data_IF_553180513003
#
_entry.id   IF_553180513003
#
_cell.length_a   1.000
_cell.length_b   1.000
_cell.length_c   1.000
_cell.angle_alpha   90.00
_cell.angle_beta   90.00
_cell.angle_gamma   90.00
#
_symmetry.space_group_name_H-M   'P 1'
#
loop_
_entity.id
_entity.type
_entity.pdbx_description
1 polymer ?
#
# COMPACT_ATOMS: atom_id res chain seq x y z
N UNK A 1 -2.31 -11.99 13.66
CA UNK A 1 -3.09 -12.90 12.71
C UNK A 1 -4.51 -12.93 13.03
N UNK A 2 -5.45 -12.12 12.26
CA UNK A 2 -6.62 -12.30 12.90
C UNK A 2 -7.62 -13.96 12.57
N UNK A 3 -7.64 -14.24 14.09
CA UNK A 3 -7.74 -15.46 14.21
C UNK A 3 -9.26 -16.65 13.40
N UNK A 4 -10.37 -15.51 13.06
CA UNK A 4 -11.31 -16.10 12.44
C UNK A 4 -11.86 -15.32 11.39
N UNK A 5 -10.89 -14.23 10.66
CA UNK A 5 -11.27 -14.07 9.10
C UNK A 5 -11.99 -14.61 8.49
N UNK A 6 -13.33 -14.12 8.34
CA UNK A 6 -13.98 -14.34 6.61
C UNK A 6 -14.41 -13.59 5.90
N UNK A 7 -14.23 -14.07 5.18
CA UNK A 7 -15.13 -12.86 3.57
C UNK A 7 -16.16 -13.21 3.82
N UNK A 8 -16.85 -11.76 3.97
CA UNK A 8 -18.02 -11.47 3.62
C UNK A 8 -18.72 -11.78 2.39
N UNK A 9 -19.60 -12.95 2.32
CA UNK A 9 -19.94 -13.24 1.17
C UNK A 9 -20.86 -12.48 0.36
N UNK A 10 -21.78 -11.27 0.99
CA UNK A 10 -22.15 -10.43 0.38
C UNK A 10 -21.46 -9.17 0.27
N UNK A 11 -19.78 -9.02 0.23
CA UNK A 11 -19.62 -8.08 -0.63
C UNK A 11 -18.40 -8.48 -1.74
N UNK A 12 -18.67 -8.15 -2.73
CA UNK A 12 -17.63 -8.07 -3.91
C UNK A 12 -16.35 -8.68 -3.46
N UNK A 13 -15.99 -9.58 -4.09
CA UNK A 13 -14.48 -10.01 -4.29
C UNK A 13 -13.78 -8.54 -5.22
N UNK A 14 -12.97 -7.75 -4.51
CA UNK A 14 -12.62 -6.67 -5.36
C UNK A 14 -10.84 -6.92 -5.36
N UNK A 15 -10.73 -7.92 -5.20
CA UNK A 15 -9.23 -8.98 -5.69
C UNK A 15 -9.36 -10.09 -6.07
N UNK A 16 -9.32 -10.38 -6.87
CA UNK A 16 -9.33 -11.81 -7.36
C UNK A 16 -8.01 -12.44 -7.98
N UNK A 17 -7.77 -13.62 -7.71
CA UNK A 17 -6.10 -14.12 -8.30
C UNK A 17 -7.04 -14.67 -9.81
N UNK A 18 -6.50 -14.54 -11.04
CA UNK A 18 -7.41 -15.23 -11.76
C UNK A 18 -7.09 -16.42 -12.15
N UNK A 19 -8.03 -17.75 -12.81
CA UNK A 19 -7.33 -18.73 -13.16
C UNK A 19 -6.10 -18.16 -14.25
N UNK A 20 -4.95 -18.80 -14.44
CA UNK A 20 -4.01 -19.07 -15.34
C UNK A 20 -2.82 -17.92 -14.81
N UNK A 21 -3.16 -17.34 -13.74
CA UNK A 21 -2.20 -15.83 -13.67
C UNK A 21 -1.20 -17.16 -12.26
N UNK A 22 -0.23 -16.20 -12.32
CA UNK A 22 0.43 -16.57 -11.14
C UNK A 22 0.15 -16.25 -9.63
N UNK A 23 -0.46 -17.46 -8.65
CA UNK A 23 -1.34 -16.96 -7.71
C UNK A 23 0.32 -16.62 -6.79
N UNK A 24 -0.48 -15.50 -5.42
CA UNK A 24 0.63 -15.23 -3.98
C UNK A 24 0.37 -16.70 -2.83
N UNK A 25 1.06 -16.18 -2.09
CA UNK A 25 1.59 -15.26 -1.61
C UNK A 25 3.53 -15.09 -2.81
N UNK A 26 3.65 -14.07 -2.79
CA UNK A 26 4.84 -13.76 -3.34
C UNK A 26 5.73 -12.92 -2.32
N UNK A 27 5.38 -12.16 -2.02
CA UNK A 27 6.75 -11.21 -0.84
C UNK A 27 5.90 -11.22 1.07
N UNK A 28 5.45 -12.38 1.17
CA UNK A 28 4.83 -12.56 2.17
C UNK A 28 5.97 -12.70 3.43
N UNK A 29 7.49 -13.05 2.71
CA UNK A 29 8.46 -13.65 3.69
C UNK A 29 9.95 -12.47 3.63
N UNK A 30 9.93 -11.69 2.67
CA UNK A 30 10.24 -10.12 3.26
C UNK A 30 10.29 -9.90 4.69
N UNK A 31 11.45 -9.09 4.94
CA UNK A 31 11.55 -8.52 6.40
C UNK A 31 11.43 -7.05 5.82
N UNK A 32 10.55 -6.77 6.51
CA UNK A 32 10.28 -4.90 6.37
C UNK A 32 10.93 -4.39 7.37
N UNK A 33 11.68 -3.24 7.20
CA UNK A 33 12.06 -2.46 8.04
C UNK A 33 11.19 -0.84 8.25
N UNK A 34 11.21 -0.83 8.96
CA UNK A 34 10.11 0.81 9.32
C UNK A 34 11.08 1.63 9.11
N UNK A 35 10.74 2.70 8.13
CA UNK A 35 11.38 4.07 8.29
C UNK A 35 10.46 5.37 8.09
N UNK A 36 11.03 6.27 9.13
CA UNK A 36 9.96 7.85 9.36
C UNK A 36 10.00 8.12 8.23
N UNK A 37 9.47 9.16 7.78
CA UNK A 37 9.23 10.29 6.64
C UNK A 37 9.88 11.30 6.82
N UNK A 38 10.74 12.17 6.31
CA UNK A 38 11.15 13.64 6.28
C UNK A 38 10.33 14.19 5.48
N UNK A 39 9.51 15.14 6.20
CA UNK A 39 8.62 16.09 5.27
C UNK A 39 7.35 15.14 4.40
N UNK A 40 6.76 15.51 3.01
CA UNK A 40 5.51 15.18 2.61
C UNK A 40 5.86 13.70 1.47
N UNK A 41 6.72 13.22 1.83
CA UNK A 41 7.43 12.25 1.34
C UNK A 41 7.19 10.67 1.38
N UNK A 42 5.63 10.82 1.42
CA UNK A 42 4.89 9.20 2.28
C UNK A 42 5.05 8.39 0.66
N UNK A 43 4.99 8.85 -0.26
CA UNK A 43 5.27 7.76 -1.65
C UNK A 43 6.59 7.25 -1.74
N UNK A 44 7.65 8.22 -1.96
CA UNK A 44 9.27 7.96 -1.85
C UNK A 44 9.55 6.92 -0.53
N UNK A 45 9.54 7.21 0.51
CA UNK A 45 9.99 6.58 2.06
C UNK A 45 9.59 5.21 1.57
N UNK A 46 7.79 5.14 1.38
CA UNK A 46 7.38 3.87 1.17
C UNK A 46 7.78 3.01 -0.07
N UNK A 47 8.08 3.21 -1.09
CA UNK A 47 8.76 2.78 -2.25
C UNK A 47 9.95 1.94 -1.54
N UNK A 48 10.63 2.98 -1.17
CA UNK A 48 12.39 2.85 -0.63
C UNK A 48 12.43 2.00 0.52
N UNK A 49 11.42 1.85 1.32
CA UNK A 49 11.41 0.81 2.81
C UNK A 49 11.37 -0.34 2.39
N UNK A 50 10.42 -0.62 1.20
CA UNK A 50 10.07 -1.75 0.58
C UNK A 50 11.03 -2.27 -0.57
N UNK A 51 11.77 -1.84 -1.30
CA UNK A 51 12.59 -1.78 -2.30
C UNK A 51 13.66 -2.21 -1.21
N UNK A 52 14.57 -1.88 -0.11
CA UNK A 52 15.65 -2.37 0.73
C UNK A 52 15.14 -4.01 1.35
N UNK A 53 13.89 -4.05 1.71
CA UNK A 53 13.16 -5.41 2.05
C UNK A 53 13.53 -6.38 1.35
N UNK A 54 13.72 -6.13 -0.08
CA UNK A 54 14.80 -7.02 -0.87
C UNK A 54 16.36 -7.20 -0.83
N UNK A 55 16.67 -6.27 -0.14
CA UNK A 55 18.18 -6.19 0.14
C UNK A 55 19.13 -5.29 -0.74
N UNK A 56 18.33 -4.35 -1.16
CA UNK A 56 18.37 -3.21 -2.18
C UNK A 56 19.11 -2.28 -1.11
N UNK A 57 19.90 -1.21 -1.15
CA UNK A 57 20.22 0.25 -0.08
C UNK A 57 19.86 1.38 -1.36
N UNK A 58 18.17 2.01 -0.99
CA UNK A 58 18.00 3.00 -2.08
C UNK A 58 17.58 4.04 -0.56
N UNK A 59 17.40 5.40 -0.67
CA UNK A 59 16.90 6.37 0.22
C UNK A 59 15.60 7.18 -0.62
N UNK A 60 14.83 7.68 0.13
CA UNK A 60 13.94 8.25 -0.73
C UNK A 60 13.62 9.21 -1.28
N UNK A 61 15.34 9.70 -1.26
CA UNK A 61 16.02 11.15 -2.48
C UNK A 61 15.98 9.93 -3.64
N UNK A 62 16.13 9.02 -3.95
CA UNK A 62 16.32 8.16 -5.49
C UNK A 62 15.04 7.58 -5.81
N UNK A 63 14.04 7.55 -4.72
CA UNK A 63 12.58 7.57 -5.61
C UNK A 63 12.03 8.52 -5.60
N UNK A 64 12.40 10.00 -5.03
CA UNK A 64 11.87 11.08 -5.13
C UNK A 64 12.38 11.86 -6.74
N UNK A 65 13.21 11.40 -7.00
CA UNK A 65 13.84 12.31 -8.27
C UNK A 65 12.93 11.15 -9.68
N UNK A 66 12.60 9.96 -9.42
CA UNK A 66 11.81 9.43 -10.43
C UNK A 66 10.86 9.13 -10.65
N UNK A 67 9.95 9.18 -9.40
CA UNK A 67 8.72 9.29 -9.13
C UNK A 67 7.49 10.46 -9.29
N UNK A 68 6.01 10.61 -9.39
CA UNK A 68 5.51 11.33 -9.44
C UNK A 68 4.29 11.06 -8.48
N UNK A 69 4.06 11.39 -7.25
CA UNK A 69 2.88 11.24 -6.84
C UNK A 69 1.77 11.28 -6.71
N UNK A 70 1.18 11.59 -7.69
CA UNK A 70 -0.16 11.53 -8.74
C UNK A 70 -0.36 10.51 -9.99
N UNK A 71 0.73 10.06 -10.10
CA UNK A 71 0.86 9.11 -10.87
C UNK A 71 1.59 7.60 -10.87
N UNK A 72 0.94 6.59 -10.02
CA UNK A 72 1.51 5.16 -9.57
C UNK A 72 2.09 4.39 -10.45
N UNK A 73 2.22 4.75 -11.99
CA UNK A 73 3.01 3.65 -13.59
C UNK A 73 4.38 4.52 -12.83
N UNK A 74 4.45 5.27 -12.51
CA UNK A 74 5.72 6.19 -12.20
C UNK A 74 6.30 5.07 -10.82
N UNK A 75 5.86 4.89 -10.05
CA UNK A 75 5.92 4.42 -8.86
C UNK A 75 6.21 2.20 -9.11
N UNK A 76 5.31 2.08 -9.42
CA UNK A 76 5.52 0.80 -10.40
C UNK A 76 6.54 0.51 -11.30
N UNK A 77 7.38 1.39 -12.10
CA UNK A 77 8.45 1.71 -13.06
C UNK A 77 9.64 1.67 -12.09
N UNK A 78 9.53 2.85 -10.94
CA UNK A 78 10.85 3.05 -10.11
C UNK A 78 10.77 1.39 -9.21
N UNK A 79 10.27 0.93 -9.26
CA UNK A 79 10.56 -0.79 -7.94
C UNK A 79 10.98 -1.93 -9.36
N UNK A 80 10.99 -1.33 -10.23
CA UNK A 80 11.45 -2.74 -11.34
C UNK A 80 12.55 -3.24 -11.10
N UNK A 81 13.48 -2.22 -10.86
CA UNK A 81 14.90 -2.37 -10.75
C UNK A 81 15.49 -3.73 -9.68
N UNK A 82 14.32 -3.93 -8.74
CA UNK A 82 14.30 -4.24 -7.35
C UNK A 82 13.29 -6.04 -7.49
N UNK A 83 12.96 -5.93 -8.76
CA UNK A 83 12.25 -7.49 -9.07
C UNK A 83 10.98 -6.92 -8.41
N UNK A 84 10.34 -5.65 -8.13
CA UNK A 84 8.69 -5.43 -7.88
C UNK A 84 7.88 -4.72 -9.02
N UNK A 85 6.81 -4.69 -8.81
CA UNK A 85 5.96 -3.52 -9.59
C UNK A 85 4.58 -3.69 -9.34
N UNK A 86 4.10 -3.32 -9.29
CA UNK A 86 2.48 -2.98 -9.06
C UNK A 86 1.36 -3.47 -9.73
N UNK A 87 0.28 -3.88 -9.20
CA UNK A 87 -0.62 -4.78 -9.62
C UNK A 87 -2.25 -3.54 -9.11
N UNK A 88 -3.29 -3.15 -10.00
CA UNK A 88 -3.70 -2.86 -9.10
C UNK A 88 -4.91 -3.53 -8.64
N UNK A 89 -5.43 -3.35 -7.36
CA UNK A 89 -6.82 -3.92 -7.09
C UNK A 89 -7.95 -3.34 -7.02
N UNK A 90 -7.88 -2.17 -6.64
CA UNK A 90 -9.31 -1.53 -6.86
C UNK A 90 -8.76 -0.11 -6.10
N UNK A 91 -10.05 0.62 -7.08
CA UNK A 91 -9.60 2.19 -6.91
C UNK A 91 -11.24 2.73 -6.34
N UNK A 92 -12.10 1.97 -6.06
CA UNK A 92 -13.19 2.37 -5.38
C UNK A 92 -13.08 3.12 -3.90
N UNK A 93 -13.83 4.14 -3.88
CA UNK A 93 -13.99 4.96 -2.83
C UNK A 93 -14.89 4.37 -1.98
N UNK A 94 -14.05 3.52 -0.98
CA UNK A 94 -14.83 2.56 0.12
C UNK A 94 -14.12 3.07 1.63
N UNK A 95 -14.78 2.31 2.83
CA UNK A 95 -13.90 2.68 3.81
C UNK A 95 -12.94 1.31 4.00
N UNK A 96 -11.36 1.97 4.46
CA UNK A 96 -10.46 1.09 4.92
C UNK A 96 -10.62 -0.22 5.25
N UNK A 97 -11.58 -0.07 6.35
CA UNK A 97 -11.98 -1.35 7.22
C UNK A 97 -12.09 -2.81 6.08
N UNK A 98 -12.88 -1.91 4.80
CA UNK A 98 -13.83 -2.71 4.49
C UNK A 98 -12.90 -3.80 3.04
N UNK A 99 -11.77 -3.52 3.30
CA UNK A 99 -10.42 -4.18 2.40
C UNK A 99 -9.48 -5.35 3.35
N UNK A 100 -8.80 -3.77 4.20
CA UNK A 100 -8.26 -4.78 5.63
C UNK A 100 -8.24 -6.41 5.19
N UNK A 101 -9.75 -6.36 5.74
CA UNK A 101 -9.93 -7.88 6.18
C UNK A 101 -9.70 -8.84 5.63
N UNK A 102 -10.17 -8.57 4.31
CA UNK A 102 -9.83 -9.49 3.23
C UNK A 102 -8.46 -9.34 2.63
N UNK A 103 -7.87 -8.09 2.87
CA UNK A 103 -6.40 -8.38 2.44
C UNK A 103 -5.34 -8.86 3.32
N UNK A 104 -5.71 -9.05 4.08
CA UNK A 104 -5.14 -9.92 5.97
C UNK A 104 -4.63 -11.23 5.11
N UNK A 105 -6.00 -12.08 4.87
CA UNK A 105 -6.26 -13.34 3.79
C UNK A 105 -5.13 -13.54 3.11
N UNK A 106 -4.84 -12.58 2.27
CA UNK A 106 -3.80 -12.94 0.97
C UNK A 106 -2.30 -13.40 1.61
N UNK A 107 -1.75 -12.89 2.97
CA UNK A 107 -0.38 -13.21 3.62
C UNK A 107 0.15 -12.65 2.53
N UNK A 108 0.71 -11.40 2.07
CA UNK A 108 1.23 -10.94 1.21
C UNK A 108 1.63 -9.63 1.58
N UNK A 109 2.06 -8.47 0.33
CA UNK A 109 2.41 -7.08 0.49
C UNK A 109 1.34 -6.24 -0.21
N UNK A 110 1.15 -5.40 0.15
CA UNK A 110 0.20 -4.31 -0.30
C UNK A 110 0.63 -3.18 -0.14
N UNK A 111 -0.16 -1.82 -0.45
CA UNK A 111 0.09 -0.23 -0.72
C UNK A 111 -0.92 0.02 -0.42
N UNK A 112 -1.78 0.80 0.51
CA UNK A 112 -3.02 1.25 0.35
C UNK A 112 -3.01 2.49 1.05
N UNK A 113 -3.76 3.41 -0.46
CA UNK A 113 -3.67 4.65 -0.16
C UNK A 113 -4.84 5.14 0.03
N UNK A 114 -5.11 6.30 0.91
CA UNK A 114 -6.31 6.26 1.74
C UNK A 114 -6.71 8.25 1.66
N UNK A 115 -7.50 8.67 1.69
CA UNK A 115 -7.86 9.84 1.99
C UNK A 115 -7.41 10.66 3.65
N UNK A 116 -6.62 10.94 4.14
CA UNK A 116 -6.23 11.47 5.56
C UNK A 116 -7.62 11.99 6.18
N UNK A 117 -8.28 12.73 5.42
CA UNK A 117 -9.31 13.82 5.42
C UNK A 117 -10.77 13.39 4.50
N UNK A 118 -11.84 13.50 4.97
CA UNK A 118 -13.05 13.67 3.59
C UNK A 118 -12.28 14.09 2.43
N UNK A 119 -12.23 13.46 1.41
CA UNK A 119 -12.08 13.88 -0.18
C UNK A 119 -12.73 15.13 0.03
N UNK A 120 -11.86 16.26 -0.56
CA UNK A 120 -12.24 17.55 -0.43
C UNK A 120 -13.63 17.46 -1.30
N UNK A 121 -14.45 18.38 -1.38
CA UNK A 121 -15.65 18.85 -2.47
C UNK A 121 -15.57 19.99 -3.63
N UNK A 122 -14.02 20.62 -3.05
CA UNK A 122 -13.83 21.21 -4.16
C UNK A 122 -11.98 21.37 -3.90
N UNK A 123 -11.54 21.04 -4.90
CA UNK A 123 -9.65 20.81 -4.41
C UNK A 123 -9.08 21.82 -4.40
N UNK A 124 -9.74 23.10 -5.91
CA UNK A 124 -9.05 24.44 -5.79
C UNK A 124 -9.55 24.99 -4.42
N UNK A 125 -10.70 24.81 -3.71
CA UNK A 125 -10.75 25.82 -2.48
C UNK A 125 -9.38 26.27 -1.73
N UNK A 126 -8.56 25.18 -1.10
CA UNK A 126 -7.97 24.64 0.09
C UNK A 126 -6.63 24.96 -0.46
N UNK A 127 -6.35 24.97 -2.03
CA UNK A 127 -4.38 25.34 -2.62
C UNK A 127 -3.67 24.14 -2.53
N UNK A 128 -4.40 22.80 -1.72
CA UNK A 128 -3.35 21.65 -1.72
C UNK A 128 -4.01 20.52 -1.94
N UNK A 129 -3.98 19.87 -3.07
CA UNK A 129 -4.60 19.00 -3.72
C UNK A 129 -4.51 17.80 -3.35
N UNK A 130 -3.45 17.40 -2.13
CA UNK A 130 -2.99 16.05 -1.56
C UNK A 130 -3.63 15.90 -0.50
N UNK A 131 -4.23 15.16 -0.09
CA UNK A 131 -5.32 15.00 1.48
C UNK A 131 -4.84 13.33 1.58
N UNK A 132 -4.57 12.32 0.64
CA UNK A 132 -4.43 11.19 0.29
C UNK A 132 -2.66 10.44 1.17
N UNK A 133 -2.76 9.86 1.97
CA UNK A 133 -1.22 8.85 2.82
C UNK A 133 -1.77 7.66 1.92
N UNK A 134 -0.28 7.01 1.67
CA UNK A 134 0.24 5.67 1.51
C UNK A 134 0.78 4.95 2.71
N UNK A 135 0.08 3.62 3.45
CA UNK A 135 0.34 3.28 3.99
C UNK A 135 0.78 1.49 3.36
N UNK A 136 1.61 0.58 4.31
CA UNK A 136 1.96 -0.52 3.38
C UNK A 136 1.61 -1.68 4.35
N UNK A 137 0.82 -2.27 3.86
CA UNK A 137 0.30 -3.85 4.78
C UNK A 137 1.13 -5.08 4.27
N UNK A 138 1.74 -5.60 5.28
CA UNK A 138 2.63 -6.73 4.91
C UNK A 138 1.85 -7.78 5.81
N UNK A 139 1.59 -8.93 5.51
CA UNK A 139 0.68 -9.68 6.29
C UNK A 139 -0.02 -9.22 6.99
N UNK A 140 -0.40 -9.29 7.96
CA UNK A 140 -1.44 -8.24 9.47
C UNK A 140 -0.48 -7.59 9.77
N UNK A 141 0.54 -6.74 9.16
CA UNK A 141 1.54 -5.69 10.14
C UNK A 141 0.97 -4.48 9.37
N UNK A 142 0.70 -3.56 9.73
CA UNK A 142 1.03 -2.10 8.64
C UNK A 142 1.91 -1.34 9.04
N UNK A 143 2.97 -0.56 8.22
CA UNK A 143 4.09 0.57 8.11
C UNK A 143 3.43 1.70 7.52
N UNK A 144 3.26 2.70 8.74
CA UNK A 144 3.46 4.10 8.58
C UNK A 144 4.63 5.18 8.51
N UNK A 145 4.96 5.36 7.19
CA UNK A 145 5.95 6.30 7.31
C UNK A 145 5.82 7.69 7.80
N UNK A 146 4.71 8.04 7.96
CA UNK A 146 4.33 9.29 8.60
C UNK A 146 4.53 9.15 10.03
N UNK A 147 4.35 8.07 10.90
CA UNK A 147 4.89 7.87 12.34
C UNK A 147 5.95 7.36 12.43
N UNK A 148 6.76 7.56 13.69
CA UNK A 148 7.56 6.45 14.71
C UNK A 148 7.22 4.81 14.34
N UNK A 149 7.99 4.22 14.96
CA UNK A 149 7.61 2.56 14.80
C UNK A 149 7.02 2.83 15.95
N UNK A 150 7.59 3.52 17.14
CA UNK A 150 6.86 3.06 18.41
C UNK A 150 5.47 3.74 18.64
N UNK A 151 5.49 4.74 18.13
CA UNK A 151 3.73 5.65 17.59
C UNK A 151 3.33 5.49 16.70
N UNK A 152 2.57 4.53 16.29
CA UNK A 152 2.03 3.52 15.37
C UNK A 152 2.33 3.58 14.05
N UNK A 153 4.07 3.68 14.09
CA UNK A 153 4.59 3.38 12.94
C UNK A 153 4.59 1.89 11.99
N UNK A 154 4.05 1.13 13.23
CA UNK A 154 4.49 -0.02 13.13
C UNK A 154 3.22 -0.77 13.94
N UNK A 155 2.16 -1.29 13.15
CA UNK A 155 1.02 -1.68 14.19
C UNK A 155 0.20 -2.53 13.22
N UNK A 156 -0.53 -3.60 14.44
CA UNK A 156 -1.26 -4.95 13.65
C UNK A 156 -2.67 -3.92 12.48
N UNK A 157 -2.51 -4.93 11.80
CA UNK A 157 -3.69 -4.25 10.58
C UNK A 157 -5.14 -3.68 11.00
N UNK A 158 -5.68 -4.73 12.23
CA UNK A 158 -6.80 -3.90 13.03
C UNK A 158 -6.96 -2.54 13.40
N UNK A 159 -5.83 -1.93 13.58
CA UNK A 159 -5.65 -1.07 14.21
C UNK A 159 -6.39 0.13 12.99
N UNK A 160 -5.95 -0.21 11.70
CA UNK A 160 -6.54 0.49 10.62
C UNK A 160 -7.80 0.34 10.35
N UNK A 161 -8.18 -0.98 10.68
CA UNK A 161 -9.79 -1.59 10.30
C UNK A 161 -10.42 -0.71 10.94
N UNK A 162 -10.56 -0.46 11.83
CA UNK A 162 -11.33 0.52 13.25
C UNK A 162 -11.20 2.15 12.39
N UNK A 163 -10.60 2.75 11.85
CA UNK A 163 -10.61 3.68 11.22
C UNK A 163 -11.44 4.07 10.33
N UNK A 164 -12.20 5.33 10.34
CA UNK A 164 -13.03 5.36 9.42
C UNK A 164 -12.28 6.53 8.16
N UNK A 165 -11.43 6.10 7.72
CA UNK A 165 -10.76 6.14 6.64
C UNK A 165 -11.65 5.90 5.20
N UNK A 166 -11.40 6.38 3.69
CA UNK A 166 -11.82 6.31 2.72
C UNK A 166 -10.68 5.87 2.06
N UNK A 167 -10.80 4.39 0.99
CA UNK A 167 -9.28 4.55 0.49
C UNK A 167 -9.62 4.94 -0.97
N UNK A 168 -8.18 5.46 -1.58
CA UNK A 168 -8.34 6.13 -2.97
C UNK A 168 -8.10 5.07 -3.83
N UNK A 169 -7.10 4.27 -3.52
CA UNK A 169 -6.14 3.60 -4.21
C UNK A 169 -5.73 1.91 -3.15
N UNK A 170 -5.72 0.81 -4.32
CA UNK A 170 -4.95 -0.12 -3.43
C UNK A 170 -3.95 -0.90 -4.27
N UNK A 171 -2.76 -1.83 -4.36
CA UNK A 171 -2.14 -1.98 -4.79
C UNK A 171 -1.31 -2.99 -4.26
N UNK A 172 -1.28 -4.16 -5.08
CA UNK A 172 -0.58 -5.57 -4.50
C UNK A 172 0.85 -5.49 -5.23
N UNK A 173 1.78 -5.55 -4.86
CA UNK A 173 3.43 -5.85 -4.92
C UNK A 173 3.28 -7.14 -5.25
N UNK A 174 4.02 -7.00 -6.77
CA UNK A 174 3.83 -8.47 -7.42
C UNK A 174 5.55 -8.47 -8.39
N UNK A 175 5.76 -9.60 -8.70
CA UNK A 175 6.75 -10.19 -8.95
C UNK A 175 6.58 -9.67 -10.69
N UNK A 176 7.95 -9.42 -11.29
CA UNK A 176 8.05 -8.92 -12.97
C UNK A 176 6.86 -9.64 -13.66
N UNK A 177 7.12 -11.31 -13.66
CA UNK A 177 6.45 -12.61 -14.27
C UNK A 177 5.14 -12.33 -13.96
N UNK A 178 4.74 -11.26 -13.40
CA UNK A 178 2.85 -11.29 -13.03
C UNK A 178 2.65 -10.29 -13.82
N UNK A 179 1.69 -10.77 -14.67
CA UNK A 179 0.59 -10.26 -16.01
C UNK A 179 -0.12 -8.79 -15.58
N UNK A 180 -0.26 -8.46 -14.83
CA UNK A 180 -0.56 -7.03 -14.00
C UNK A 180 0.17 -6.56 -13.66
N UNK A 181 0.35 -4.93 -14.36
CA UNK A 181 1.14 -3.88 -13.94
C UNK A 181 0.42 -2.68 -14.48
N UNK A 182 0.48 -1.83 -13.01
CA UNK A 182 0.22 -0.45 -13.43
C UNK A 182 0.92 0.09 -14.31
#
# INVERSE_FOLDING_TARGET
>A
MIANWKPNPSAPLWYSERQGEPHGPFFGDLTIEHVKQVGPSCVATTLSMVANATGANTTPEDFKAVTNSQAPHTWSQALKPYGLQLAYCNNDVRRLSYFIDELVAYDDLFFLCFYSKDPPSDPQASGKLCTAHIITLHRDTIYDTAKTAFNGGVVPAEHYSRLERQTKRIFRVVPLYHPRCV
#
